data_IF_945427446245
#
_entry.id   IF_945427446245
#
_cell.length_a   1.000
_cell.length_b   1.000
_cell.length_c   1.000
_cell.angle_alpha   90.00
_cell.angle_beta   90.00
_cell.angle_gamma   90.00
#
_symmetry.space_group_name_H-M   'P 1'
#
loop_
_entity.id
_entity.type
_entity.pdbx_description
1 polymer ?
#
# COMPACT_ATOMS: atom_id res chain seq x y z
N UNK A 1 -6.69 36.52 12.26
CA UNK A 1 -6.97 35.18 11.70
C UNK A 1 -8.30 34.94 11.59
N UNK A 2 -8.47 33.95 10.35
CA UNK A 2 -9.75 33.75 10.17
C UNK A 2 -9.84 32.38 10.52
N UNK A 3 -10.97 32.37 11.32
CA UNK A 3 -10.97 30.66 12.41
C UNK A 3 -11.91 29.67 11.19
N UNK A 4 -10.95 28.97 10.26
CA UNK A 4 -12.40 27.95 10.07
C UNK A 4 -12.50 26.75 10.14
N UNK A 5 -14.04 26.28 10.18
CA UNK A 5 -14.17 25.35 10.89
C UNK A 5 -14.81 24.65 10.04
N UNK A 6 -14.56 23.19 9.78
CA UNK A 6 -15.15 21.43 9.21
C UNK A 6 -16.42 22.17 9.87
N UNK A 7 -17.56 21.76 8.58
CA UNK A 7 -18.81 21.36 9.21
C UNK A 7 -19.27 20.64 8.46
N UNK A 8 -18.83 19.91 7.22
CA UNK A 8 -18.95 18.75 6.46
C UNK A 8 -17.99 18.65 5.31
N UNK A 9 -18.45 17.73 4.57
CA UNK A 9 -17.91 17.49 3.08
C UNK A 9 -18.61 17.26 2.15
N UNK A 10 -18.26 17.01 1.03
CA UNK A 10 -18.74 16.74 -0.64
C UNK A 10 -18.33 15.45 -1.09
N UNK A 11 -19.05 14.18 -0.95
CA UNK A 11 -18.49 12.95 -1.43
C UNK A 11 -19.74 12.15 -1.77
N UNK A 12 -19.56 11.32 -2.78
CA UNK A 12 -20.27 10.09 -2.96
C UNK A 12 -20.17 9.04 -1.88
N UNK A 13 -20.75 8.84 -1.45
CA UNK A 13 -21.24 7.91 -0.28
C UNK A 13 -21.61 6.61 -0.28
N UNK A 14 -22.29 6.18 -1.37
CA UNK A 14 -23.06 4.91 -1.56
C UNK A 14 -22.18 4.62 -2.70
N UNK A 15 -22.09 3.07 -3.01
CA UNK A 15 -20.82 2.17 -3.43
C UNK A 15 -19.53 2.66 -3.09
N UNK A 16 -19.02 3.27 -1.94
CA UNK A 16 -17.55 3.54 -1.65
C UNK A 16 -17.02 2.80 0.04
N UNK A 17 -18.33 1.88 0.08
CA UNK A 17 -18.03 1.70 1.86
C UNK A 17 -16.68 0.53 1.65
N UNK A 18 -16.13 0.36 0.45
CA UNK A 18 -14.98 -0.61 0.37
C UNK A 18 -13.54 0.16 0.19
N UNK A 19 -13.92 1.43 -0.04
CA UNK A 19 -13.05 2.16 -0.17
C UNK A 19 -12.50 3.11 1.03
N UNK A 20 -10.66 3.77 0.84
CA UNK A 20 -10.14 4.72 1.71
C UNK A 20 -10.06 5.91 0.39
N UNK A 21 -10.77 7.14 0.65
CA UNK A 21 -10.37 8.64 -0.47
C UNK A 21 -10.83 9.54 0.55
N UNK A 22 -10.36 10.73 -0.76
CA UNK A 22 -10.81 11.81 -0.26
C UNK A 22 -12.04 12.56 -0.51
N UNK A 23 -12.25 13.54 0.74
CA UNK A 23 -13.66 14.25 0.24
C UNK A 23 -13.48 16.02 0.60
N UNK A 24 -14.42 16.74 -0.32
CA UNK A 24 -13.73 17.95 -0.20
C UNK A 24 -14.42 18.72 1.35
N UNK A 25 -13.69 19.74 1.46
CA UNK A 25 -14.37 19.77 3.00
C UNK A 25 -15.29 20.71 3.00
N UNK A 26 -16.47 21.13 3.85
CA UNK A 26 -17.53 22.09 4.08
C UNK A 26 -17.03 23.23 5.05
N UNK A 27 -16.62 24.16 5.09
CA UNK A 27 -16.39 25.12 5.77
C UNK A 27 -17.05 26.02 6.19
N UNK A 28 -17.19 26.38 7.63
CA UNK A 28 -18.09 27.48 8.29
C UNK A 28 -17.13 28.75 8.34
N UNK A 29 -16.96 29.66 8.05
CA UNK A 29 -16.34 31.47 8.06
C UNK A 29 -18.02 32.54 8.59
N UNK A 30 -17.52 32.89 9.78
CA UNK A 30 -18.55 34.04 10.05
C UNK A 30 -19.90 33.72 9.44
N UNK A 31 -19.99 32.11 9.86
CA UNK A 31 -21.73 31.55 9.53
C UNK A 31 -22.39 31.44 8.56
N UNK A 32 -21.16 31.92 8.14
CA UNK A 32 -21.64 31.26 5.73
C UNK A 32 -20.66 30.08 5.88
N UNK A 33 -21.18 29.56 4.78
CA UNK A 33 -21.06 28.07 4.83
C UNK A 33 -20.27 27.49 3.66
N UNK A 34 -19.54 27.35 2.93
CA UNK A 34 -18.48 27.01 1.96
C UNK A 34 -17.84 26.01 1.29
N UNK A 35 -17.44 25.56 0.58
CA UNK A 35 -16.74 24.29 -0.17
C UNK A 35 -15.57 24.55 -0.77
N UNK A 36 -14.50 23.86 -0.19
CA UNK A 36 -13.49 23.97 -0.01
C UNK A 36 -12.69 23.16 -1.83
N UNK A 37 -12.51 23.69 -2.39
CA UNK A 37 -12.65 22.74 -4.01
C UNK A 37 -11.10 22.65 -4.22
N UNK A 38 -10.64 21.65 -4.68
CA UNK A 38 -9.34 21.07 -4.72
C UNK A 38 -8.68 20.86 -3.72
N UNK A 39 -6.73 20.46 -3.78
CA UNK A 39 -6.21 20.18 -3.20
C UNK A 39 -5.18 21.14 -2.48
N UNK A 40 -5.27 22.46 -3.12
CA UNK A 40 -4.34 22.99 -2.62
C UNK A 40 -5.58 24.44 -2.11
N UNK A 41 -6.36 24.41 -1.78
CA UNK A 41 -7.66 25.44 -1.42
C UNK A 41 -7.09 26.28 -0.71
N UNK A 42 -7.02 27.99 -0.43
CA UNK A 42 -7.07 28.70 0.21
C UNK A 42 -8.78 29.33 0.56
N UNK A 43 -8.77 30.22 1.55
CA UNK A 43 -10.01 30.80 1.81
C UNK A 43 -10.52 31.92 0.45
N UNK A 44 -9.57 32.02 0.19
CA UNK A 44 -9.99 33.04 -1.54
C UNK A 44 -10.58 32.35 -2.24
N UNK A 45 -10.15 31.00 -2.50
CA UNK A 45 -10.80 29.90 -3.35
C UNK A 45 -11.86 29.68 -3.28
N UNK A 46 -12.55 29.53 -1.61
CA UNK A 46 -14.02 29.08 -1.30
C UNK A 46 -14.94 29.72 -2.25
N UNK A 47 -15.62 28.37 -2.12
CA UNK A 47 -16.93 28.77 -3.36
C UNK A 47 -18.13 28.84 -2.11
N UNK A 48 -19.26 29.32 -2.27
CA UNK A 48 -20.52 29.58 -1.47
C UNK A 48 -21.23 28.41 -1.65
N UNK A 49 -21.57 27.76 -0.71
CA UNK A 49 -22.67 26.59 -0.64
C UNK A 49 -24.32 27.12 -1.30
N UNK A 50 -23.92 26.55 -2.31
CA UNK A 50 -25.67 27.21 -3.42
C UNK A 50 -26.69 26.37 -2.69
N UNK A 51 -27.84 27.45 -2.97
CA UNK A 51 -28.58 26.58 -2.12
C UNK A 51 -29.59 25.76 -3.41
N UNK A 52 -29.63 24.16 -2.78
CA UNK A 52 -30.06 22.78 -3.36
C UNK A 52 -28.65 21.99 -3.58
N UNK A 53 -27.58 22.22 -3.01
CA UNK A 53 -26.42 21.49 -3.12
C UNK A 53 -26.12 20.87 -1.89
N UNK A 54 -26.93 21.61 -0.86
CA UNK A 54 -26.85 21.25 0.29
C UNK A 54 -27.57 19.36 0.66
N UNK A 55 -28.28 19.45 -0.55
CA UNK A 55 -28.45 17.49 -0.25
C UNK A 55 -27.06 16.90 -0.71
N UNK A 56 -26.29 17.42 -1.43
CA UNK A 56 -24.92 16.20 -1.69
C UNK A 56 -23.48 16.84 -0.71
N UNK A 57 -24.66 17.40 0.10
CA UNK A 57 -23.11 17.68 1.31
C UNK A 57 -23.52 16.70 2.43
N UNK A 58 -22.28 16.09 3.17
CA UNK A 58 -22.51 15.23 4.10
C UNK A 58 -22.32 16.57 5.51
N UNK A 59 -23.07 16.91 6.25
CA UNK A 59 -23.13 17.50 7.39
C UNK A 59 -22.74 16.75 8.49
N UNK A 60 -21.94 17.46 9.05
CA UNK A 60 -21.35 16.91 10.42
C UNK A 60 -22.68 17.40 11.98
N UNK A 61 -22.39 16.72 12.90
CA UNK A 61 -22.97 17.31 14.46
C UNK A 61 -22.74 18.28 14.53
N UNK A 62 -23.05 19.22 15.41
CA UNK A 62 -22.58 20.30 16.02
C UNK A 62 -21.74 20.03 16.77
N UNK A 63 -21.43 18.94 17.38
CA UNK A 63 -19.85 18.41 18.15
C UNK A 63 -19.55 18.07 17.57
N UNK A 64 -19.51 17.54 16.50
CA UNK A 64 -18.20 16.59 15.69
C UNK A 64 -17.30 17.72 14.78
N UNK A 65 -18.18 19.22 14.95
CA UNK A 65 -17.14 20.00 13.94
C UNK A 65 -15.67 20.43 14.30
N UNK A 66 -14.65 20.75 13.88
CA UNK A 66 -13.22 20.93 14.15
C UNK A 66 -12.93 21.96 13.48
N UNK A 67 -11.48 22.87 13.99
CA UNK A 67 -10.70 24.15 13.00
C UNK A 67 -10.09 22.93 11.98
N UNK A 68 -9.69 23.49 11.07
CA UNK A 68 -9.34 23.02 10.14
C UNK A 68 -8.55 23.92 8.96
N UNK A 69 -7.75 24.04 8.57
CA UNK A 69 -6.09 24.48 7.77
C UNK A 69 -6.58 24.37 6.38
N UNK A 70 -5.96 25.57 6.01
CA UNK A 70 -5.88 25.65 4.36
C UNK A 70 -5.27 24.32 3.58
N UNK A 71 -5.73 23.68 2.43
CA UNK A 71 -5.27 22.95 1.75
C UNK A 71 -5.58 21.64 2.83
N UNK A 72 -6.09 20.87 3.43
CA UNK A 72 -6.25 20.65 4.46
C UNK A 72 -7.36 19.55 3.58
N UNK A 73 -7.85 18.17 3.43
CA UNK A 73 -8.74 17.50 2.79
C UNK A 73 -9.58 16.64 4.05
N UNK A 74 -10.78 16.40 4.03
CA UNK A 74 -11.37 15.21 4.70
C UNK A 74 -10.93 13.75 3.99
N UNK A 75 -10.35 13.10 5.13
CA UNK A 75 -9.89 11.45 4.66
C UNK A 75 -11.27 10.90 5.00
N UNK A 76 -11.57 9.69 4.38
CA UNK A 76 -12.80 9.02 4.30
C UNK A 76 -11.97 7.60 4.00
N UNK A 77 -12.59 6.75 4.99
CA UNK A 77 -12.80 5.24 5.13
C UNK A 77 -13.97 4.73 5.44
N UNK A 78 -14.51 3.80 4.09
CA UNK A 78 -15.28 2.87 4.25
C UNK A 78 -15.64 2.03 5.21
N UNK A 79 -16.75 1.83 5.71
CA UNK A 79 -17.25 0.86 6.84
C UNK A 79 -16.68 -0.46 6.40
N UNK A 80 -17.13 -1.01 5.30
CA UNK A 80 -16.51 -2.31 5.03
C UNK A 80 -14.72 -2.06 5.17
N UNK A 81 -14.16 -0.90 4.64
CA UNK A 81 -12.57 -1.00 4.28
C UNK A 81 -12.18 -0.98 6.00
N UNK A 82 -13.09 0.05 6.65
CA UNK A 82 -12.65 -0.24 8.36
C UNK A 82 -12.49 -1.62 8.96
N UNK A 83 -14.07 -2.39 8.73
CA UNK A 83 -13.88 -3.70 9.51
C UNK A 83 -12.77 -4.29 8.88
N UNK A 84 -11.76 -4.36 7.57
CA UNK A 84 -11.28 -5.47 7.03
C UNK A 84 -9.63 -4.89 7.50
N UNK A 85 -9.38 -3.25 7.84
CA UNK A 85 -8.55 -3.06 8.12
C UNK A 85 -7.98 -3.71 9.79
N UNK A 86 -9.10 -3.80 10.36
CA UNK A 86 -9.50 -3.95 11.92
C UNK A 86 -8.96 -5.39 12.09
N UNK A 87 -9.55 -6.64 11.43
CA UNK A 87 -9.28 -7.63 11.28
C UNK A 87 -7.94 -8.04 10.93
N UNK A 88 -7.44 -7.03 9.87
CA UNK A 88 -6.22 -7.49 9.02
C UNK A 88 -4.67 -7.79 10.04
N UNK A 89 -4.18 -8.82 10.00
CA UNK A 89 -2.86 -9.09 10.82
C UNK A 89 -1.70 -8.53 10.70
N UNK A 90 -1.84 -7.87 8.94
CA UNK A 90 -0.64 -7.82 8.99
C UNK A 90 -0.97 -5.85 8.73
N UNK A 91 -2.06 -5.25 9.39
CA UNK A 91 -2.47 -3.90 9.56
C UNK A 91 -2.34 -3.34 10.62
N UNK A 92 -1.45 -4.17 12.12
CA UNK A 92 -1.46 -3.76 12.96
C UNK A 92 -1.67 -2.18 13.35
N UNK A 93 -0.97 -1.68 12.75
CA UNK A 93 -0.32 -0.41 12.69
C UNK A 93 -0.93 1.03 12.67
N UNK A 94 -2.08 0.45 11.56
CA UNK A 94 -2.86 1.32 10.78
C UNK A 94 -4.35 1.26 11.20
N UNK A 95 -4.60 -0.31 11.99
CA UNK A 95 -6.16 -0.63 12.85
C UNK A 95 -5.69 0.31 14.14
N UNK A 96 -4.78 0.15 14.40
CA UNK A 96 -4.72 1.30 16.15
C UNK A 96 -4.86 2.29 15.45
N UNK A 97 -3.79 2.99 14.48
CA UNK A 97 -4.71 4.62 13.71
C UNK A 97 -5.59 4.96 13.70
N UNK A 98 -6.39 3.86 13.09
CA UNK A 98 -8.00 3.89 12.33
C UNK A 98 -9.10 3.58 13.39
N UNK A 99 -8.52 2.80 14.21
CA UNK A 99 -9.24 2.84 16.06
C UNK A 99 -9.46 3.88 16.69
N UNK A 100 -8.46 4.99 16.52
CA UNK A 100 -7.85 5.85 17.68
C UNK A 100 -9.12 6.78 17.54
N UNK A 101 -9.00 7.73 18.52
CA UNK A 101 -10.18 8.86 18.67
C UNK A 101 -10.41 10.27 17.74
N UNK A 102 -8.89 10.01 16.90
CA UNK A 102 -8.72 10.96 15.40
C UNK A 102 -9.35 10.51 14.55
N UNK A 103 -9.95 9.50 14.30
CA UNK A 103 -11.13 8.75 13.18
C UNK A 103 -12.56 8.95 13.75
N UNK A 104 -13.12 9.86 13.51
CA UNK A 104 -14.61 9.79 13.90
C UNK A 104 -15.17 9.16 13.08
N UNK A 105 -16.56 8.47 13.55
CA UNK A 105 -17.18 7.77 13.16
C UNK A 105 -18.45 8.97 12.86
N UNK A 106 -18.77 8.85 11.30
CA UNK A 106 -19.75 9.66 10.67
C UNK A 106 -21.44 8.72 10.43
N UNK A 107 -22.34 9.41 10.65
CA UNK A 107 -23.74 9.37 10.67
C UNK A 107 -24.04 7.73 9.91
N UNK A 108 -23.44 7.55 8.65
CA UNK A 108 -23.30 6.71 7.87
C UNK A 108 -22.16 5.53 7.55
N UNK A 109 -21.90 5.66 8.92
CA UNK A 109 -20.81 4.28 9.29
C UNK A 109 -19.21 4.42 8.85
N UNK A 110 -19.16 5.69 7.97
CA UNK A 110 -17.86 6.16 7.19
C UNK A 110 -16.80 6.54 9.16
N UNK A 111 -15.27 6.17 8.30
CA UNK A 111 -14.54 6.85 9.93
C UNK A 111 -13.99 8.06 8.84
N UNK A 112 -13.59 8.89 9.40
CA UNK A 112 -12.94 10.56 8.91
C UNK A 112 -12.26 11.12 9.98
N UNK A 113 -11.27 11.97 8.92
CA UNK A 113 -10.51 12.97 9.64
C UNK A 113 -10.32 13.81 9.03
N UNK A 114 -9.58 15.19 9.25
CA UNK A 114 -8.55 15.96 8.58
C UNK A 114 -7.32 15.84 8.28
N UNK A 115 -6.62 15.89 7.45
CA UNK A 115 -5.44 16.21 7.32
C UNK A 115 -4.45 16.74 5.43
N UNK A 116 -3.52 17.06 5.71
CA UNK A 116 -3.01 17.22 4.32
C UNK A 116 -3.02 16.58 3.26
N UNK A 117 -3.34 16.77 2.33
CA UNK A 117 -3.72 15.45 0.79
C UNK A 117 -2.21 14.95 0.93
N UNK A 118 -0.64 15.05 1.15
CA UNK A 118 0.43 14.70 1.09
C UNK A 118 0.08 13.41 1.87
N UNK A 119 0.13 13.87 3.08
CA UNK A 119 0.02 12.85 4.16
C UNK A 119 -0.78 11.30 3.89
N UNK A 120 -1.94 11.98 3.39
CA UNK A 120 -3.02 11.26 2.45
C UNK A 120 -2.56 9.99 1.68
N UNK A 121 -1.62 10.70 0.80
CA UNK A 121 -1.44 9.90 -0.63
C UNK A 121 -0.05 8.92 0.02
N UNK A 122 0.96 9.46 0.96
CA UNK A 122 1.75 9.13 1.18
C UNK A 122 1.20 7.35 2.04
N UNK A 123 0.12 7.74 3.18
CA UNK A 123 -0.26 6.57 3.77
C UNK A 123 -1.12 5.66 2.62
N UNK A 124 -1.24 6.09 1.98
CA UNK A 124 -2.23 5.39 0.47
C UNK A 124 -1.23 4.04 0.21
N UNK A 125 0.13 4.81 -0.32
CA UNK A 125 1.41 4.21 -1.05
C UNK A 125 1.94 3.19 -0.02
N UNK A 126 2.13 3.88 1.64
CA UNK A 126 2.64 2.91 2.31
C UNK A 126 1.86 1.55 3.06
N UNK A 127 0.40 2.26 2.87
CA UNK A 127 -0.24 0.15 2.76
C UNK A 127 -0.66 -0.09 1.65
N UNK A 128 -0.50 0.16 0.40
CA UNK A 128 -0.16 -0.60 -0.86
C UNK A 128 0.55 -1.00 -0.87
N UNK A 129 1.52 -0.95 -0.47
CA UNK A 129 3.05 -1.56 -0.90
C UNK A 129 2.89 -2.82 0.49
N UNK A 130 2.74 -2.63 1.52
CA UNK A 130 2.40 -3.93 2.72
C UNK A 130 1.21 -4.67 2.06
N UNK A 131 0.43 -4.11 1.83
CA UNK A 131 -0.68 -5.24 1.29
C UNK A 131 -0.17 -5.65 -0.14
N UNK A 132 0.56 -5.32 -1.10
CA UNK A 132 1.31 -5.90 -2.36
C UNK A 132 2.34 -7.19 -1.70
N UNK A 133 3.19 -6.70 -0.50
CA UNK A 133 4.08 -7.70 -0.24
C UNK A 133 3.36 -8.90 0.31
N UNK A 134 2.32 -8.76 1.03
CA UNK A 134 1.38 -9.69 2.03
C UNK A 134 0.30 -10.84 0.77
N UNK A 135 0.07 -10.20 -0.10
CA UNK A 135 -0.56 -10.44 -1.29
C UNK A 135 0.56 -11.63 -1.95
N UNK A 136 1.98 -11.30 -2.38
CA UNK A 136 2.44 -12.17 -3.11
C UNK A 136 2.60 -13.47 -2.27
N UNK A 137 2.96 -12.95 -1.27
CA UNK A 137 3.28 -14.00 0.04
C UNK A 137 2.46 -15.04 -0.30
N UNK A 138 1.15 -14.51 0.27
CA UNK A 138 -0.45 -15.50 0.37
C UNK A 138 -0.61 -16.18 -1.26
N UNK A 139 0.03 -16.06 -2.39
CA UNK A 139 -0.94 -15.90 -3.44
C UNK A 139 -0.39 -17.67 -3.82
N UNK A 140 1.06 -17.88 -3.26
CA UNK A 140 1.43 -18.96 -3.24
C UNK A 140 1.66 -20.18 -2.05
N UNK A 141 0.89 -19.36 -1.42
CA UNK A 141 0.20 -20.58 0.07
C UNK A 141 -1.06 -21.28 -0.09
N UNK A 142 -1.10 -22.25 -0.42
CA UNK A 142 -2.90 -23.02 -0.36
C UNK A 142 -3.26 -22.79 1.13
N UNK A 143 -3.34 -22.83 2.22
CA UNK A 143 -4.05 -22.73 3.30
C UNK A 143 -4.28 -21.39 3.09
N UNK A 144 -3.19 -20.07 2.51
CA UNK A 144 -3.84 -18.63 2.60
C UNK A 144 -5.13 -18.69 1.57
N UNK A 145 -5.02 -19.50 0.72
CA UNK A 145 -5.69 -19.24 -0.23
C UNK A 145 -7.25 -20.25 -0.08
N UNK A 146 -7.34 -21.02 0.85
CA UNK A 146 -8.36 -21.18 1.20
C UNK A 146 -8.70 -21.07 2.27
N UNK A 147 -8.19 -20.83 3.87
CA UNK A 147 -8.88 -20.23 4.74
C UNK A 147 -8.14 -19.27 5.22
N UNK A 148 -7.15 -18.49 4.79
CA UNK A 148 -6.33 -17.45 5.27
C UNK A 148 -6.94 -15.96 4.53
N UNK A 149 -6.19 -15.33 4.62
CA UNK A 149 -6.36 -13.59 4.40
C UNK A 149 -6.86 -13.21 3.36
N UNK A 150 -6.17 -13.86 2.25
CA UNK A 150 -5.63 -13.71 0.97
C UNK A 150 -6.90 -12.76 -0.04
N UNK A 151 -7.98 -12.89 0.24
CA UNK A 151 -9.21 -12.40 -0.18
C UNK A 151 -9.72 -11.00 0.56
N UNK A 152 -9.06 -10.95 1.63
CA UNK A 152 -9.57 -9.50 2.46
C UNK A 152 -8.22 -9.13 1.67
N UNK A 153 -7.20 -9.52 1.56
CA UNK A 153 -5.37 -8.54 1.30
C UNK A 153 -5.88 -7.77 -0.08
N UNK A 154 -6.47 -8.93 -1.07
CA UNK A 154 -6.92 -8.15 -1.90
C UNK A 154 -7.86 -7.70 -2.04
N UNK A 155 -9.12 -7.59 -1.43
CA UNK A 155 -10.09 -6.16 -1.11
C UNK A 155 -9.51 -4.76 -0.86
N UNK A 156 -8.36 -5.09 0.20
CA UNK A 156 -7.66 -3.99 0.36
C UNK A 156 -6.91 -3.35 -0.05
N UNK A 157 -6.20 -4.29 -0.69
CA UNK A 157 -5.18 -3.69 -2.23
C UNK A 157 -5.83 -2.74 -3.58
N UNK A 158 -7.29 -3.04 -3.55
CA UNK A 158 -7.96 -2.71 -4.63
C UNK A 158 -8.63 -1.71 -3.65
N UNK A 159 -8.91 -1.53 -2.52
CA UNK A 159 -9.54 -0.06 -1.69
C UNK A 159 -8.61 0.78 -1.96
N UNK A 160 -6.97 0.94 -2.06
CA UNK A 160 -6.36 1.51 -1.61
C UNK A 160 -5.72 2.31 -2.68
N UNK A 161 -5.98 2.11 -4.26
CA UNK A 161 -5.22 1.98 -4.88
C UNK A 161 -6.54 3.25 -6.19
N UNK A 162 -6.43 4.09 -6.75
CA UNK A 162 -6.72 5.29 -7.68
C UNK A 162 -6.13 5.21 -8.73
N UNK A 163 -4.86 4.94 -8.84
CA UNK A 163 -3.92 5.20 -9.98
C UNK A 163 -3.81 3.64 -11.03
N UNK A 164 -4.07 4.15 -11.89
CA UNK A 164 -3.55 2.99 -13.22
C UNK A 164 -2.34 2.67 -13.80
N UNK A 165 -1.49 1.78 -13.15
CA UNK A 165 0.22 1.79 -13.29
C UNK A 165 -0.36 0.16 -13.71
N UNK A 166 0.69 -0.39 -14.12
CA UNK A 166 1.16 -1.28 -14.65
C UNK A 166 1.28 -2.75 -13.46
N UNK A 167 1.92 -2.79 -12.59
CA UNK A 167 2.55 -3.47 -11.41
C UNK A 167 0.89 -3.54 -10.92
N UNK A 168 -0.12 -2.78 -11.17
CA UNK A 168 -1.59 -2.89 -10.45
C UNK A 168 -1.76 -3.74 -11.01
N UNK A 169 -2.38 -3.69 -12.47
CA UNK A 169 -2.68 -4.27 -13.22
C UNK A 169 -1.70 -6.15 -13.32
N UNK A 170 -1.03 -5.72 -13.23
CA UNK A 170 0.03 -7.66 -13.22
C UNK A 170 -0.48 -7.80 -11.81
N UNK A 171 -0.60 -7.08 -10.84
CA UNK A 171 -1.19 -8.02 -9.40
C UNK A 171 -2.68 -8.18 -9.28
N UNK A 172 -3.37 -7.32 -10.14
CA UNK A 172 -4.65 -7.85 -10.18
C UNK A 172 -4.88 -9.56 -11.02
N UNK A 173 -4.21 -9.26 -12.24
CA UNK A 173 -4.30 -10.05 -12.89
C UNK A 173 -3.67 -11.73 -12.29
N UNK A 174 -2.22 -11.63 -11.83
CA UNK A 174 -1.61 -12.49 -10.79
C UNK A 174 -2.73 -13.41 -9.99
N UNK A 175 -3.63 -12.10 -9.01
CA UNK A 175 -4.16 -12.63 -8.17
C UNK A 175 -5.51 -13.72 -9.26
N UNK A 176 -6.44 -13.28 -10.10
CA UNK A 176 -7.19 -13.86 -10.96
C UNK A 176 -6.50 -15.43 -11.47
N UNK A 177 -5.28 -15.11 -12.04
CA UNK A 177 -4.45 -16.30 -12.53
C UNK A 177 -4.65 -17.26 -11.32
N UNK A 178 -3.96 -16.86 -10.60
CA UNK A 178 -3.89 -17.57 -9.36
C UNK A 178 -5.27 -18.77 -8.60
N UNK A 179 -6.48 -17.78 -9.05
CA UNK A 179 -7.15 -18.24 -7.96
C UNK A 179 -8.15 -19.05 -9.32
N UNK A 180 -7.71 -18.87 -10.52
CA UNK A 180 -8.04 -19.95 -11.77
C UNK A 180 -9.56 -18.99 -12.30
N UNK A 181 -9.77 -18.04 -12.39
CA UNK A 181 -10.87 -16.77 -12.78
C UNK A 181 -10.31 -16.31 -13.95
N UNK A 182 -10.60 -17.08 -15.17
CA UNK A 182 -10.09 -16.95 -16.61
C UNK A 182 -11.01 -15.80 -17.05
N UNK A 183 -12.38 -15.55 -16.43
CA UNK A 183 -13.17 -14.17 -16.75
C UNK A 183 -12.40 -13.20 -16.62
N UNK A 184 -12.61 -12.96 -15.10
CA UNK A 184 -12.23 -12.10 -14.51
C UNK A 184 -10.13 -11.75 -15.27
N UNK A 185 -9.63 -12.30 -14.86
CA UNK A 185 -8.22 -12.24 -16.02
C UNK A 185 -8.31 -11.48 -17.14
N UNK A 186 -8.95 -11.55 -18.19
CA UNK A 186 -9.64 -11.73 -19.07
C UNK A 186 -10.35 -10.27 -19.21
N UNK A 187 -11.14 -10.05 -18.64
CA UNK A 187 -11.75 -8.74 -18.09
C UNK A 187 -10.09 -7.69 -17.82
N UNK A 188 -9.49 -7.91 -16.46
CA UNK A 188 -8.27 -7.41 -16.25
C UNK A 188 -7.34 -6.93 -17.25
N UNK A 189 -6.91 -8.32 -18.47
CA UNK A 189 -5.85 -7.53 -19.48
C UNK A 189 -6.86 -7.03 -20.02
N UNK A 190 -7.92 -6.95 -20.67
CA UNK A 190 -8.67 -5.68 -21.62
C UNK A 190 -8.59 -4.90 -21.29
N UNK A 191 -9.17 -4.20 -19.96
CA UNK A 191 -8.81 -3.26 -19.20
C UNK A 191 -7.12 -2.66 -19.36
N UNK A 192 -6.40 -3.26 -19.52
CA UNK A 192 -5.08 -3.30 -18.88
C UNK A 192 -4.80 -2.11 -20.34
N UNK A 193 -4.84 -2.77 -21.78
CA UNK A 193 -4.72 -2.98 -23.20
C UNK A 193 -5.25 -1.43 -23.69
N UNK A 194 -6.72 -1.39 -22.78
CA UNK A 194 -7.75 -0.53 -23.77
C UNK A 194 -7.31 0.62 -22.98
N UNK A 195 -7.59 0.57 -21.51
CA UNK A 195 -7.77 2.03 -20.67
C UNK A 195 -6.88 2.96 -20.35
N UNK A 196 -5.58 2.11 -20.58
CA UNK A 196 -4.46 2.92 -19.73
C UNK A 196 -3.13 3.28 -20.74
N UNK A 197 -2.79 2.32 -22.21
CA UNK A 197 -2.04 2.50 -22.80
C UNK A 197 -0.83 2.08 -22.16
N UNK A 198 -0.55 1.09 -21.11
CA UNK A 198 -0.29 0.41 -20.12
C UNK A 198 0.82 -0.51 -21.09
N UNK A 199 0.00 -1.55 -21.33
CA UNK A 199 0.26 -2.44 -22.59
C UNK A 199 0.09 -2.50 -23.94
N UNK A 200 0.77 -2.10 -25.03
CA UNK A 200 1.10 -2.15 -25.79
C UNK A 200 0.11 -3.24 -26.77
N UNK A 201 0.04 -4.28 -26.34
CA UNK A 201 -1.39 -5.46 -26.83
C UNK A 201 -1.25 -6.18 -25.57
N UNK A 202 -2.04 -7.37 -25.55
CA UNK A 202 -2.30 -8.46 -25.06
C UNK A 202 -1.25 -9.53 -24.75
N UNK A 203 0.21 -9.59 -25.79
CA UNK A 203 1.01 -10.36 -25.99
C UNK A 203 1.95 -9.93 -24.78
N UNK A 204 2.11 -8.81 -25.04
CA UNK A 204 3.36 -7.95 -23.95
C UNK A 204 2.78 -8.16 -22.27
N UNK A 205 1.31 -7.77 -21.96
CA UNK A 205 0.83 -7.89 -21.12
C UNK A 205 1.05 -9.69 -20.02
N UNK A 206 0.74 -10.76 -20.73
CA UNK A 206 0.77 -11.72 -21.13
C UNK A 206 2.18 -12.41 -20.61
N UNK A 207 3.02 -11.48 -21.09
CA UNK A 207 4.70 -11.84 -21.08
C UNK A 207 5.09 -11.17 -19.45
N UNK A 208 4.83 -9.94 -19.49
CA UNK A 208 5.16 -9.29 -18.14
C UNK A 208 4.41 -10.24 -16.90
N UNK A 209 3.07 -10.74 -16.88
CA UNK A 209 2.57 -11.47 -16.38
C UNK A 209 3.33 -12.83 -15.65
N UNK A 210 3.82 -13.50 -16.99
CA UNK A 210 4.87 -14.24 -16.79
C UNK A 210 5.71 -14.24 -16.53
N UNK A 211 6.52 -13.02 -16.31
CA UNK A 211 7.60 -13.35 -15.71
C UNK A 211 7.82 -12.77 -14.01
N UNK A 212 6.52 -11.59 -13.79
CA UNK A 212 6.15 -11.83 -12.47
C UNK A 212 6.23 -12.77 -12.11
N UNK A 213 5.32 -13.65 -12.39
CA UNK A 213 4.93 -14.79 -11.22
C UNK A 213 6.10 -15.68 -11.31
N UNK A 214 7.48 -15.81 -12.46
CA UNK A 214 8.31 -16.46 -12.07
C UNK A 214 9.09 -16.04 -11.50
N UNK A 215 9.01 -14.99 -11.45
CA UNK A 215 9.86 -14.07 -9.88
C UNK A 215 9.39 -14.19 -8.73
N UNK A 216 8.51 -14.20 -8.45
CA UNK A 216 7.74 -14.37 -7.17
C UNK A 216 7.96 -16.05 -6.53
N UNK A 217 7.95 -17.27 -8.43
CA UNK A 217 7.72 -18.13 -7.67
C UNK A 217 9.42 -18.77 -7.27
N UNK A 218 10.62 -17.83 -8.05
CA UNK A 218 11.98 -18.47 -7.70
C UNK A 218 12.48 -17.42 -6.10
N UNK A 219 11.83 -16.65 -5.83
CA UNK A 219 12.02 -15.75 -4.96
C UNK A 219 11.71 -16.78 -3.38
N UNK A 220 10.60 -17.70 -3.54
CA UNK A 220 9.95 -18.63 -2.73
C UNK A 220 10.72 -19.78 -2.24
N UNK A 221 10.75 -20.21 -3.61
CA UNK A 221 12.04 -21.37 -3.77
C UNK A 221 13.29 -20.99 -2.54
N UNK A 222 13.65 -19.99 -2.77
CA UNK A 222 14.95 -19.11 -2.11
C UNK A 222 15.43 -18.94 -0.32
N UNK A 223 13.75 -18.51 -0.02
CA UNK A 223 12.97 -18.69 1.05
C UNK A 223 13.01 -19.85 2.20
N UNK A 224 12.45 -21.16 0.77
CA UNK A 224 12.14 -21.96 1.77
C UNK A 224 13.44 -22.59 1.54
N UNK A 225 14.35 -22.80 0.66
CA UNK A 225 15.63 -23.21 0.97
C UNK A 225 16.10 -22.64 2.30
N UNK A 226 16.33 -21.61 2.32
CA UNK A 226 16.97 -20.81 3.33
C UNK A 226 16.73 -21.25 4.55
N UNK A 227 15.36 -21.70 5.07
CA UNK A 227 14.24 -21.64 6.15
C UNK A 227 15.28 -22.99 6.47
N UNK A 228 14.98 -23.90 5.50
CA UNK A 228 16.00 -25.21 5.02
C UNK A 228 16.78 -25.66 6.10
N UNK A 229 18.03 -24.36 5.67
CA UNK A 229 19.46 -24.40 5.72
C UNK A 229 19.42 -24.22 7.33
N UNK A 230 18.71 -23.27 7.54
CA UNK A 230 19.09 -22.63 9.05
C UNK A 230 18.05 -22.88 9.91
N UNK A 231 17.32 -24.08 9.69
CA UNK A 231 16.71 -24.74 10.54
C UNK A 231 17.21 -26.53 10.67
N UNK A 232 18.37 -26.70 9.38
CA UNK A 232 19.55 -27.58 9.35
C UNK A 232 19.88 -27.19 10.52
N UNK A 233 19.72 -27.73 11.93
CA UNK A 233 20.61 -27.99 13.16
C UNK A 233 21.72 -28.58 12.99
N UNK A 234 22.82 -27.77 12.91
CA UNK A 234 24.56 -28.36 13.07
C UNK A 234 24.26 -29.80 13.88
N UNK A 235 24.46 -30.52 12.76
CA UNK A 235 25.01 -32.04 13.44
C UNK A 235 26.33 -31.72 13.68
N UNK A 236 26.90 -31.71 14.80
CA UNK A 236 28.30 -32.05 15.15
C UNK A 236 28.14 -33.47 14.98
N UNK A 237 29.08 -33.62 13.88
CA UNK A 237 29.89 -35.10 13.79
C UNK A 237 30.08 -35.56 14.92
N UNK A 238 30.80 -36.83 15.27
CA UNK A 238 31.18 -37.54 16.50
C UNK A 238 32.40 -37.32 16.43
N UNK A 239 33.21 -36.73 15.88
CA UNK A 239 34.47 -36.10 15.74
C UNK A 239 34.62 -34.50 15.87
N UNK A 240 33.68 -34.08 16.17
CA UNK A 240 33.67 -32.27 16.61
C UNK A 240 33.95 -31.16 15.32
N UNK A 241 34.02 -31.18 13.76
CA UNK A 241 34.20 -30.85 12.75
C UNK A 241 32.97 -30.45 12.51
N UNK A 242 32.87 -28.96 12.32
CA UNK A 242 31.84 -28.31 11.39
C UNK A 242 32.03 -28.09 9.55
N UNK A 243 31.07 -28.63 9.19
CA UNK A 243 31.42 -28.23 8.00
C UNK A 243 30.28 -27.05 7.26
N UNK A 244 30.65 -26.01 6.51
CA UNK A 244 30.09 -24.90 6.54
C UNK A 244 30.25 -24.57 4.32
N UNK A 245 29.09 -24.47 3.75
CA UNK A 245 28.88 -24.40 2.93
C UNK A 245 28.93 -23.12 2.04
N UNK A 246 30.28 -22.64 2.34
CA UNK A 246 29.88 -21.06 2.19
C UNK A 246 30.02 -20.21 0.99
N UNK A 247 30.16 -21.86 -0.35
CA UNK A 247 30.37 -21.42 -1.70
C UNK A 247 29.17 -20.56 -2.88
N UNK A 248 27.93 -21.45 -2.28
CA UNK A 248 27.02 -21.71 -2.96
C UNK A 248 26.21 -20.52 -2.66
N UNK A 249 26.55 -20.19 -1.11
CA UNK A 249 25.37 -18.70 -0.96
C UNK A 249 25.73 -17.48 -2.13
N UNK A 250 27.34 -17.40 -1.70
CA UNK A 250 27.69 -16.38 -2.68
C UNK A 250 27.13 -15.63 -4.39
N UNK A 251 26.82 -17.00 -4.69
CA UNK A 251 26.68 -16.94 -6.24
C UNK A 251 25.20 -16.55 -6.62
N UNK A 252 24.25 -17.25 -5.96
CA UNK A 252 22.75 -16.95 -5.78
C UNK A 252 22.81 -15.81 -5.68
N UNK A 253 22.89 -14.76 -4.23
CA UNK A 253 22.62 -13.33 -4.13
C UNK A 253 23.53 -12.63 -4.49
N UNK A 254 24.66 -12.77 -6.05
CA UNK A 254 24.74 -11.94 -6.41
C UNK A 254 24.05 -11.80 -7.91
N UNK A 255 23.33 -12.89 -8.50
CA UNK A 255 22.24 -13.25 -8.99
C UNK A 255 21.00 -12.72 -9.12
N UNK A 256 20.56 -12.25 -7.91
CA UNK A 256 19.29 -12.05 -6.88
C UNK A 256 19.43 -10.34 -7.25
N UNK A 257 20.63 -9.86 -6.98
CA UNK A 257 20.94 -8.55 -6.86
C UNK A 257 21.06 -7.76 -8.63
N UNK A 258 21.81 -8.64 -9.63
CA UNK A 258 21.61 -8.25 -10.55
C UNK A 258 20.08 -7.93 -11.61
N UNK A 259 19.35 -8.51 -10.76
CA UNK A 259 18.06 -9.04 -11.63
C UNK A 259 17.40 -7.52 -11.25
N UNK A 260 17.36 -7.58 -9.36
CA UNK A 260 16.43 -6.45 -9.27
C UNK A 260 17.13 -4.79 -9.96
N UNK A 261 18.43 -4.82 -9.84
CA UNK A 261 19.03 -4.26 -10.56
C UNK A 261 18.27 -3.69 -11.68
N UNK A 262 18.20 -4.42 -12.44
CA UNK A 262 17.60 -4.45 -13.85
C UNK A 262 15.69 -4.42 -13.54
N UNK A 263 15.29 -4.69 -13.12
CA UNK A 263 13.29 -4.17 -12.93
C UNK A 263 13.53 -2.75 -12.62
N UNK A 264 14.43 -2.46 -11.76
CA UNK A 264 13.63 -1.22 -10.76
C UNK A 264 14.91 0.00 -11.39
N UNK A 265 15.47 -0.31 -12.13
CA UNK A 265 16.45 1.25 -12.57
C UNK A 265 16.71 2.35 -11.97
N UNK A 266 17.41 1.89 -11.00
CA UNK A 266 18.21 3.21 -10.25
C UNK A 266 19.86 2.58 -9.63
N UNK A 267 20.72 3.35 -10.30
CA UNK A 267 21.85 2.61 -9.47
C UNK A 267 22.09 2.59 -7.66
N UNK A 268 21.25 3.59 -7.08
CA UNK A 268 21.09 3.72 -6.05
C UNK A 268 20.92 2.79 -5.24
N UNK A 269 20.18 2.00 -5.60
CA UNK A 269 19.51 1.28 -4.81
C UNK A 269 20.53 -0.82 -5.05
N UNK A 270 21.27 -0.82 -6.37
CA UNK A 270 22.49 -1.83 -6.47
C UNK A 270 23.48 -1.14 -5.16
N UNK A 271 23.74 0.05 -4.92
CA UNK A 271 24.85 0.25 -4.18
C UNK A 271 24.52 0.00 -2.45
N UNK A 272 23.37 0.30 -2.63
CA UNK A 272 23.18 0.12 -0.67
C UNK A 272 22.23 -1.31 -0.90
N UNK A 273 22.15 -1.93 -1.64
CA UNK A 273 22.00 -3.78 -1.27
C UNK A 273 23.54 -4.55 -1.33
N UNK A 274 24.57 -3.81 -1.96
CA UNK A 274 26.02 -4.13 -2.10
C UNK A 274 26.60 -4.43 -0.90
N UNK A 275 26.66 -3.02 -0.33
CA UNK A 275 27.09 -2.32 0.99
C UNK A 275 26.15 -3.46 2.11
N UNK A 276 25.07 -3.47 2.10
CA UNK A 276 24.10 -5.00 2.92
C UNK A 276 24.82 -6.07 3.13
N UNK A 277 25.20 -6.42 2.03
CA UNK A 277 26.01 -7.85 1.90
C UNK A 277 27.24 -7.31 2.43
N UNK A 278 28.02 -6.63 2.20
CA UNK A 278 29.41 -6.45 2.60
C UNK A 278 29.23 -6.70 4.43
N UNK A 279 28.09 -5.53 4.78
CA UNK A 279 27.80 -5.37 6.49
C UNK A 279 27.85 -7.21 6.78
N UNK A 280 26.67 -7.75 6.39
CA UNK A 280 26.82 -9.14 6.81
C UNK A 280 27.51 -10.10 6.57
N UNK A 281 28.68 -9.95 5.57
CA UNK A 281 29.66 -11.04 5.22
C UNK A 281 30.87 -10.28 6.38
N UNK A 282 30.65 -9.59 7.17
CA UNK A 282 31.65 -9.48 8.02
C UNK A 282 32.93 -8.75 7.49
N UNK A 283 32.76 -8.50 6.19
CA UNK A 283 33.55 -7.52 4.91
C UNK A 283 33.13 -5.93 5.42
N UNK A 284 32.08 -5.49 6.16
CA UNK A 284 32.40 -3.82 6.60
C UNK A 284 32.02 -3.80 7.72
N UNK A 285 32.27 -3.09 8.91
CA UNK A 285 31.73 -2.79 9.85
C UNK A 285 30.68 -1.78 10.42
N UNK A 286 29.53 -2.16 10.66
CA UNK A 286 27.95 -1.40 10.95
C UNK A 286 28.13 -0.07 11.86
N UNK A 287 29.29 -0.06 12.47
CA UNK A 287 29.96 1.25 12.77
C UNK A 287 30.28 2.46 12.00
N UNK A 288 31.00 2.05 10.74
CA UNK A 288 31.23 2.36 9.64
C UNK A 288 30.20 3.00 8.77
N UNK A 289 29.68 2.61 8.59
CA UNK A 289 28.14 2.64 7.50
C UNK A 289 27.35 3.58 8.52
N UNK A 290 26.80 3.40 9.30
CA UNK A 290 26.50 4.60 10.25
C UNK A 290 27.12 6.03 10.58
N UNK A 291 28.69 5.96 10.32
CA UNK A 291 29.18 7.34 10.64
C UNK A 291 29.49 8.28 9.36
N UNK A 292 29.12 7.20 8.06
CA UNK A 292 29.26 7.61 6.74
C UNK A 292 27.79 8.14 6.37
N UNK A 293 26.49 7.63 7.07
CA UNK A 293 25.21 8.05 6.99
C UNK A 293 24.80 9.33 7.57
N UNK A 294 26.05 9.49 8.62
CA UNK A 294 25.35 10.88 9.45
C UNK A 294 24.71 10.48 10.53
N UNK A 295 24.14 9.22 11.09
CA UNK A 295 23.41 8.69 11.81
C UNK A 295 24.14 8.84 13.37
N UNK A 296 23.84 9.77 13.86
CA UNK A 296 24.31 9.97 15.65
C UNK A 296 23.36 9.02 16.34
N UNK A 297 24.18 8.38 17.44
CA UNK A 297 23.85 7.57 18.51
C UNK A 297 22.34 8.21 18.96
#
# INVERSE_FOLDING_TARGET
MVELRLVGFVADLAGNEDFLLTAEPIVSNEGRKFVAHGRHWTVESLRPVSTGEERFANFLKDDDTEPIEEGHVVWLAGRNFVSDVLSHSSLVAFSREIGSPRWKLHSRGYKWRTGPIREFDDRRVQLANILESQLHRQLFDQLEKTLGDLASTFRLYLALATERTKSRYLNIALYHFEMRDTYALGLTRHRAVINGDLFADASTFDQELAQLRSVLTAARLDEVVEDRLSTSHSYRLPNGEEAHSKHVESAVRKSIAENWADMYGSGALSTLFERYLATHNGEESDDDLRAELGIER
#
